data_IF_276651448527
#
_entry.id   IF_276651448527
#
_cell.length_a   1.000
_cell.length_b   1.000
_cell.length_c   1.000
_cell.angle_alpha   90.00
_cell.angle_beta   90.00
_cell.angle_gamma   90.00
#
_symmetry.space_group_name_H-M   'P 1'
#
loop_
_entity.id
_entity.type
_entity.pdbx_description
1 polymer ?
#
# COMPACT_ATOMS: atom_id res chain seq x y z
N UNK A 1 43.35 -21.69 -10.57
CA UNK A 1 42.33 -21.13 -9.86
C UNK A 1 41.06 -21.05 -9.99
N UNK A 2 40.73 -20.67 -11.61
CA UNK A 2 39.63 -20.29 -11.73
C UNK A 2 38.23 -21.06 -11.64
N UNK A 3 38.57 -22.10 -10.95
CA UNK A 3 37.06 -22.90 -10.55
C UNK A 3 36.66 -21.96 -9.12
N UNK A 4 37.79 -21.48 -8.45
CA UNK A 4 37.33 -21.04 -6.71
C UNK A 4 37.43 -19.64 -7.21
N UNK A 5 37.95 -19.19 -7.91
CA UNK A 5 37.70 -17.55 -8.43
C UNK A 5 35.57 -17.37 -8.67
N UNK A 6 35.22 -18.55 -9.80
CA UNK A 6 33.64 -18.21 -9.68
C UNK A 6 33.15 -18.74 -8.83
N UNK A 7 33.39 -19.88 -7.63
CA UNK A 7 32.26 -20.17 -6.74
C UNK A 7 32.61 -18.57 -5.73
N UNK A 8 33.58 -18.23 -5.51
CA UNK A 8 33.45 -16.71 -4.94
C UNK A 8 32.77 -15.59 -5.47
N UNK A 9 32.83 -15.86 -6.96
CA UNK A 9 31.83 -14.74 -7.74
C UNK A 9 30.27 -14.98 -7.28
N UNK A 10 29.97 -16.07 -7.55
CA UNK A 10 28.82 -16.66 -7.37
C UNK A 10 28.01 -16.82 -5.80
N UNK A 11 28.88 -16.67 -4.86
CA UNK A 11 28.48 -16.38 -3.45
C UNK A 11 28.30 -14.84 -3.15
N UNK A 12 28.76 -13.77 -3.91
CA UNK A 12 29.56 -13.04 -3.43
C UNK A 12 28.32 -12.34 -4.22
N UNK A 13 27.30 -12.74 -5.80
CA UNK A 13 26.49 -12.69 -6.45
C UNK A 13 24.92 -12.80 -5.94
N UNK A 14 25.36 -13.91 -5.02
CA UNK A 14 23.81 -14.62 -4.09
C UNK A 14 23.39 -13.54 -2.49
N UNK A 15 24.85 -12.83 -2.02
CA UNK A 15 24.81 -12.42 -0.74
C UNK A 15 24.00 -10.76 -1.69
N UNK A 16 24.37 -10.21 -2.73
CA UNK A 16 24.10 -9.21 -3.26
C UNK A 16 22.91 -9.39 -3.52
N UNK A 17 22.18 -10.21 -4.31
CA UNK A 17 20.85 -10.95 -4.81
C UNK A 17 19.87 -10.66 -3.46
N UNK A 18 20.34 -11.39 -2.30
CA UNK A 18 19.61 -11.60 -0.98
C UNK A 18 19.34 -9.90 -0.18
N UNK A 19 20.75 -9.17 -0.28
CA UNK A 19 20.56 -8.02 0.32
C UNK A 19 19.27 -7.19 -0.68
N UNK A 20 19.82 -7.29 -1.91
CA UNK A 20 18.54 -6.35 -2.87
C UNK A 20 17.20 -6.76 -2.51
N UNK A 21 16.93 -8.27 -2.66
CA UNK A 21 15.66 -8.81 -2.01
C UNK A 21 14.83 -8.30 -1.19
N UNK A 22 15.25 -8.46 0.06
CA UNK A 22 15.29 -7.73 1.32
C UNK A 22 15.24 -6.28 1.25
N UNK A 23 15.54 -5.39 0.68
CA UNK A 23 15.30 -4.18 0.43
C UNK A 23 14.15 -3.53 -0.28
N UNK A 24 14.02 -4.84 -1.48
CA UNK A 24 12.97 -4.43 -2.40
C UNK A 24 11.74 -4.87 -1.23
N UNK A 25 11.47 -5.90 -0.61
CA UNK A 25 10.43 -5.92 0.41
C UNK A 25 9.89 -5.00 1.08
N UNK A 26 11.23 -4.78 2.12
CA UNK A 26 10.86 -3.74 2.76
C UNK A 26 10.45 -2.65 2.30
N UNK A 27 10.85 -1.89 1.43
CA UNK A 27 10.17 -0.82 0.60
C UNK A 27 8.81 -0.89 -0.15
N UNK A 28 8.46 -2.35 -0.53
CA UNK A 28 7.34 -2.63 -0.84
C UNK A 28 6.17 -2.67 0.31
N UNK A 29 7.34 -3.09 1.70
CA UNK A 29 6.16 -3.23 2.30
C UNK A 29 5.72 -1.67 3.31
N UNK A 30 6.38 -1.29 3.24
CA UNK A 30 6.52 0.36 3.92
C UNK A 30 5.52 1.35 3.00
N UNK A 31 6.01 1.30 1.82
CA UNK A 31 4.85 2.37 0.80
C UNK A 31 3.38 1.51 0.96
N UNK A 32 2.96 0.07 1.16
CA UNK A 32 1.76 0.16 1.02
C UNK A 32 1.45 0.54 2.84
N UNK A 33 1.88 0.40 3.73
CA UNK A 33 1.42 0.66 5.05
C UNK A 33 1.51 2.13 4.90
N UNK A 34 2.44 2.88 4.54
CA UNK A 34 2.32 4.43 4.49
C UNK A 34 0.83 5.10 3.89
N UNK A 35 0.89 4.48 2.78
CA UNK A 35 -0.40 4.61 1.43
C UNK A 35 -2.21 4.48 2.80
N UNK A 36 -1.91 3.12 2.59
CA UNK A 36 -3.19 2.65 3.74
C UNK A 36 -3.27 3.53 5.12
N UNK A 37 -2.06 3.77 5.67
CA UNK A 37 -2.32 4.58 6.92
C UNK A 37 -2.96 6.33 6.25
N UNK A 38 -2.76 6.89 5.09
CA UNK A 38 -3.17 7.95 4.99
C UNK A 38 -4.50 8.14 4.03
N UNK A 39 -4.74 6.80 3.59
CA UNK A 39 -5.92 6.83 3.18
C UNK A 39 -7.05 6.95 4.75
N UNK A 40 -6.66 5.62 5.20
CA UNK A 40 -7.65 5.61 6.87
C UNK A 40 -7.30 6.99 7.20
N UNK A 41 -6.18 7.59 7.47
CA UNK A 41 -6.43 9.70 8.41
C UNK A 41 -7.61 10.27 6.97
N UNK A 42 -7.51 9.74 5.76
CA UNK A 42 -8.41 10.96 4.95
C UNK A 42 -9.86 10.60 5.24
N UNK A 43 -10.44 9.28 4.98
CA UNK A 43 -11.61 8.65 5.26
C UNK A 43 -12.08 9.44 6.77
N UNK A 44 -10.87 9.01 8.03
CA UNK A 44 -11.30 9.73 9.02
C UNK A 44 -12.06 11.65 9.29
N UNK A 45 -11.30 11.76 8.75
CA UNK A 45 -11.53 12.84 8.04
C UNK A 45 -12.67 13.18 7.86
N UNK A 46 -12.91 13.04 6.49
CA UNK A 46 -13.83 12.81 5.69
C UNK A 46 -15.34 12.78 6.83
N UNK A 47 -15.17 11.66 6.92
CA UNK A 47 -15.92 11.21 7.77
C UNK A 47 -16.77 11.92 9.28
N UNK A 48 -15.54 12.75 9.88
CA UNK A 48 -15.63 13.64 10.62
C UNK A 48 -16.57 15.20 10.25
N UNK A 49 -16.11 14.98 9.35
CA UNK A 49 -16.60 16.67 8.16
C UNK A 49 -18.18 16.10 8.03
N UNK A 50 -18.40 14.61 7.48
CA UNK A 50 -19.52 14.49 7.28
C UNK A 50 -20.79 14.31 8.36
N UNK A 51 -20.12 13.81 9.42
CA UNK A 51 -21.04 13.89 10.59
C UNK A 51 -21.05 15.07 11.49
N UNK A 52 -20.52 16.32 11.25
CA UNK A 52 -20.64 17.85 11.59
C UNK A 52 -21.77 18.27 10.89
N UNK A 53 -21.75 18.16 9.44
CA UNK A 53 -22.59 18.52 8.43
C UNK A 53 -23.87 18.11 8.64
N UNK A 54 -23.90 16.77 8.86
CA UNK A 54 -25.21 16.04 9.22
C UNK A 54 -25.81 17.01 10.25
N UNK A 55 -25.46 16.47 11.77
CA UNK A 55 -26.00 17.36 12.69
C UNK A 55 -26.08 19.32 12.29
N UNK A 56 -25.88 19.76 11.50
CA UNK A 56 -26.15 21.20 10.85
C UNK A 56 -27.61 21.19 10.12
N UNK A 57 -27.13 20.22 9.10
CA UNK A 57 -28.57 19.87 8.14
C UNK A 57 -29.52 19.49 9.11
N UNK A 58 -29.47 18.78 10.09
CA UNK A 58 -30.86 18.49 11.17
C UNK A 58 -31.30 19.69 11.85
N UNK A 59 -30.49 20.82 12.07
CA UNK A 59 -31.05 21.93 12.74
C UNK A 59 -31.75 22.54 11.51
N UNK A 60 -31.43 23.10 10.75
CA UNK A 60 -31.51 23.76 9.62
C UNK A 60 -31.99 22.98 7.82
N UNK A 61 -33.01 22.19 7.93
CA UNK A 61 -33.30 21.25 7.22
C UNK A 61 -33.72 21.77 5.51
N UNK A 62 -33.91 22.88 5.63
CA UNK A 62 -34.24 23.98 4.46
C UNK A 62 -33.33 24.84 3.74
N UNK A 63 -32.16 24.57 4.33
CA UNK A 63 -30.46 25.25 3.80
C UNK A 63 -30.24 24.22 3.00
N UNK A 64 -30.58 24.58 1.09
CA UNK A 64 -29.87 24.13 0.65
C UNK A 64 -28.47 24.09 -0.21
N UNK A 65 -27.71 24.76 0.62
CA UNK A 65 -26.48 25.13 0.79
C UNK A 65 -25.67 24.28 1.56
N UNK A 66 -26.20 23.41 2.72
CA UNK A 66 -25.66 22.94 3.76
C UNK A 66 -25.98 21.10 2.67
N UNK A 67 -27.17 21.12 2.20
CA UNK A 67 -27.78 20.39 1.54
C UNK A 67 -26.87 19.70 0.46
N UNK A 68 -26.09 20.63 -0.50
CA UNK A 68 -25.76 20.48 -1.57
C UNK A 68 -24.18 20.18 -0.77
N UNK A 69 -23.59 20.51 0.11
CA UNK A 69 -22.36 20.29 0.70
C UNK A 69 -22.25 19.25 1.38
N UNK A 70 -23.32 18.61 1.94
CA UNK A 70 -23.18 17.56 2.97
C UNK A 70 -23.14 16.20 1.35
N UNK A 71 -24.13 16.41 0.45
CA UNK A 71 -23.93 15.16 -0.95
C UNK A 71 -22.35 15.19 -0.85
N UNK A 72 -21.69 16.61 -1.50
CA UNK A 72 -20.44 16.70 -2.29
C UNK A 72 -19.39 15.99 -1.00
N UNK A 73 -19.40 15.95 0.26
CA UNK A 73 -18.58 15.15 1.33
C UNK A 73 -18.83 13.68 1.04
N UNK A 74 -20.55 13.61 1.16
CA UNK A 74 -20.99 11.92 1.11
C UNK A 74 -19.97 10.99 0.70
N UNK A 75 -20.44 11.77 -1.30
CA UNK A 75 -19.51 11.09 -2.26
C UNK A 75 -18.29 11.12 -2.38
N UNK A 76 -17.32 12.21 -2.04
CA UNK A 76 -16.04 12.19 -1.48
C UNK A 76 -15.74 11.15 -0.33
N UNK A 77 -16.16 10.63 0.90
CA UNK A 77 -16.36 9.69 1.62
C UNK A 77 -16.38 8.29 1.14
N UNK A 78 -17.30 8.31 -0.10
CA UNK A 78 -17.47 7.06 -0.92
C UNK A 78 -16.26 6.61 -1.66
N UNK A 79 -15.73 7.78 -2.61
CA UNK A 79 -14.48 7.46 -2.91
C UNK A 79 -13.16 7.33 -2.11
N UNK A 80 -13.00 7.92 -1.17
CA UNK A 80 -11.96 7.69 -0.37
C UNK A 80 -11.95 5.92 0.61
N UNK A 81 -12.89 5.54 0.31
CA UNK A 81 -13.27 4.38 0.83
C UNK A 81 -12.79 3.46 -0.22
N UNK A 82 -13.24 3.26 -1.54
CA UNK A 82 -12.98 2.84 -2.63
C UNK A 82 -11.66 2.93 -2.83
N UNK A 83 -10.73 3.68 -2.61
CA UNK A 83 -9.12 3.90 -2.67
C UNK A 83 -8.59 2.84 -1.38
N UNK A 84 -9.44 2.67 -0.54
CA UNK A 84 -9.07 1.86 0.69
C UNK A 84 -9.27 0.45 -0.08
N UNK A 85 -10.16 -0.23 -0.73
CA UNK A 85 -10.33 -1.72 -1.17
C UNK A 85 -9.37 -1.66 -2.72
N UNK A 86 -8.84 -0.40 -3.30
CA UNK A 86 -7.84 -0.37 -3.98
C UNK A 86 -6.88 -0.40 -3.53
N UNK A 87 -6.24 -0.37 -2.45
CA UNK A 87 -5.16 -0.07 -1.73
C UNK A 87 -4.91 -1.76 -1.54
N UNK A 88 -5.92 -2.30 -0.96
CA UNK A 88 -5.78 -3.88 -0.88
C UNK A 88 -5.66 -4.96 -1.67
N UNK A 89 -6.55 -4.45 -2.93
CA UNK A 89 -5.98 -5.40 -3.88
C UNK A 89 -4.69 -5.24 -5.02
N UNK A 90 -3.71 -4.10 -4.58
CA UNK A 90 -2.96 -3.69 -5.52
C UNK A 90 -2.04 -4.34 -4.59
N UNK A 91 -2.34 -4.19 -2.95
CA UNK A 91 -1.16 -4.77 -1.87
C UNK A 91 -0.86 -6.37 -2.65
N UNK A 92 -1.97 -7.06 -2.16
CA UNK A 92 -2.10 -8.15 -2.65
C UNK A 92 -1.35 -8.86 -4.31
N UNK A 93 -1.39 -8.26 -5.04
CA UNK A 93 -1.15 -8.20 -6.38
C UNK A 93 0.09 -7.82 -6.50
N UNK A 94 0.77 -7.14 -5.46
CA UNK A 94 2.13 -6.98 -5.95
C UNK A 94 2.85 -7.69 -4.95
N UNK A 95 2.56 -8.22 -3.84
CA UNK A 95 2.55 -9.40 -3.13
C UNK A 95 2.95 -10.93 -4.13
N UNK A 96 2.07 -11.13 -4.72
CA UNK A 96 2.50 -12.16 -5.52
C UNK A 96 3.01 -12.23 -6.76
N UNK A 97 3.24 -10.75 -7.52
CA UNK A 97 4.38 -10.51 -8.60
C UNK A 97 5.61 -10.50 -8.11
N UNK A 98 5.47 -10.06 -6.77
CA UNK A 98 6.89 -10.28 -5.89
C UNK A 98 7.21 -11.85 -5.95
N UNK A 99 6.41 -12.19 -4.83
CA UNK A 99 7.04 -13.87 -4.82
C UNK A 99 7.19 -14.71 -6.12
N UNK A 100 6.33 -14.38 -7.28
CA UNK A 100 6.49 -15.41 -8.66
C UNK A 100 7.87 -14.80 -9.60
N UNK A 101 7.78 -13.79 -9.34
CA UNK A 101 9.42 -12.91 -10.04
C UNK A 101 10.78 -12.93 -9.90
N UNK A 102 10.43 -12.58 -8.22
CA UNK A 102 11.58 -12.47 -7.57
C UNK A 102 12.50 -13.40 -6.65
N UNK A 103 11.57 -14.12 -6.10
CA UNK A 103 12.01 -15.05 -5.56
C UNK A 103 12.46 -16.67 -6.04
N UNK A 104 12.13 -17.10 -7.31
CA UNK A 104 12.06 -17.95 -8.57
C UNK A 104 13.70 -18.25 -8.47
N UNK A 105 14.14 -16.90 -8.62
CA UNK A 105 15.57 -16.55 -9.34
C UNK A 105 16.43 -17.01 -8.00
N UNK A 106 16.33 -17.62 -6.73
CA UNK A 106 17.27 -17.88 -6.12
C UNK A 106 17.71 -18.79 -5.80
N UNK A 107 18.41 -19.41 -6.20
CA UNK A 107 18.78 -21.05 -5.68
C UNK A 107 19.86 -20.88 -4.69
N UNK A 108 19.52 -20.90 -3.20
CA UNK A 108 21.04 -20.67 -2.25
C UNK A 108 22.02 -21.42 -2.79
N UNK A 109 23.18 -21.24 -2.76
CA UNK A 109 24.52 -22.26 -2.79
C UNK A 109 24.15 -23.49 -1.52
N UNK A 110 24.18 -24.73 -2.21
CA UNK A 110 23.79 -25.30 -1.18
C UNK A 110 24.99 -25.98 -0.51
N UNK A 111 25.40 -25.65 1.15
CA UNK A 111 26.22 -25.68 2.02
C UNK A 111 25.88 -27.52 1.86
N UNK A 112 27.78 -27.45 1.42
CA UNK A 112 28.08 -28.97 1.47
C UNK A 112 28.43 -28.98 3.05
#
# INVERSE_FOLDING_TARGET
>A
EMSRIGRSIDMENGLVAYRTERIMIWSLMEAHASRDRVIKNCIAQTSSVVKQLREETEKNLDDLTLLKQLRKEQTKLKWMQSELNVEEVVNDRSWKVFNERCRIHFKPPKNE
#
